data_IF_876645706243
#
_entry.id   IF_876645706243
#
_cell.length_a   1.000
_cell.length_b   1.000
_cell.length_c   1.000
_cell.angle_alpha   90.00
_cell.angle_beta   90.00
_cell.angle_gamma   90.00
#
_symmetry.space_group_name_H-M   'P 1'
#
loop_
_entity.id
_entity.type
_entity.pdbx_description
1 polymer ?
#
# COMPACT_ATOMS: atom_id res chain seq x y z
N UNK A 1 -5.88 -9.96 -3.62
CA UNK A 1 -5.08 -9.15 -2.98
C UNK A 1 -6.21 -8.81 -1.66
N UNK A 2 -5.75 -9.00 -0.09
CA UNK A 2 -6.73 -9.11 1.20
C UNK A 2 -7.74 -7.96 0.97
N UNK A 3 -7.38 -6.95 0.87
CA UNK A 3 -8.00 -5.18 0.94
C UNK A 3 -8.80 -5.37 -0.50
N UNK A 4 -8.29 -5.74 -1.51
CA UNK A 4 -9.29 -6.25 -2.76
C UNK A 4 -10.81 -6.94 -2.32
N UNK A 5 -10.44 -7.94 -1.33
CA UNK A 5 -11.31 -9.22 -1.37
C UNK A 5 -12.28 -8.46 0.19
N UNK A 6 -11.70 -8.05 1.10
CA UNK A 6 -12.47 -6.80 2.15
C UNK A 6 -13.27 -6.09 1.59
N UNK A 7 -13.08 -5.30 0.93
CA UNK A 7 -13.31 -4.03 0.05
C UNK A 7 -14.83 -4.25 -0.47
N UNK A 8 -14.65 -5.66 -1.39
CA UNK A 8 -15.86 -6.12 -2.22
C UNK A 8 -16.98 -6.70 -1.23
N UNK A 9 -16.48 -6.93 -0.49
CA UNK A 9 -17.55 -7.80 0.86
C UNK A 9 -18.14 -6.53 1.82
N UNK A 10 -17.47 -6.11 2.17
CA UNK A 10 -18.30 -4.22 2.77
C UNK A 10 -19.00 -3.55 1.70
N UNK A 11 -18.67 -3.48 0.14
CA UNK A 11 -19.39 -3.31 -1.02
C UNK A 11 -20.85 -3.58 -0.79
N UNK A 12 -21.19 -5.30 -0.18
CA UNK A 12 -22.30 -5.92 -0.30
C UNK A 12 -22.71 -6.14 1.02
N UNK A 13 -21.98 -5.33 1.89
CA UNK A 13 -22.43 -5.48 3.78
C UNK A 13 -22.53 -6.68 4.15
N UNK A 14 -21.62 -7.88 3.21
CA UNK A 14 -21.51 -8.95 3.61
C UNK A 14 -19.93 -9.23 4.69
N UNK A 15 -19.99 -10.12 5.69
CA UNK A 15 -18.75 -10.05 6.52
C UNK A 15 -17.80 -11.27 5.58
N UNK A 16 -16.63 -10.54 6.28
CA UNK A 16 -15.06 -11.44 5.93
C UNK A 16 -14.73 -12.85 6.89
N UNK A 17 -14.87 -13.91 6.65
CA UNK A 17 -14.23 -14.47 7.22
C UNK A 17 -13.15 -15.12 6.79
N UNK A 18 -11.96 -15.51 7.77
CA UNK A 18 -10.42 -15.86 7.90
C UNK A 18 -10.65 -17.48 8.36
N UNK A 19 -10.12 -18.42 7.61
CA UNK A 19 -9.52 -19.79 7.97
C UNK A 19 -8.05 -19.84 7.72
N UNK A 20 -7.39 -19.83 9.09
CA UNK A 20 -5.88 -20.38 9.08
C UNK A 20 -5.33 -20.79 10.44
N UNK A 21 -4.49 -21.52 10.77
CA UNK A 21 -4.34 -22.08 12.07
C UNK A 21 -3.62 -21.00 12.55
N UNK A 22 -3.79 -21.24 13.89
CA UNK A 22 -2.90 -19.86 14.83
C UNK A 22 -1.26 -19.72 14.79
N UNK A 23 -0.72 -21.15 14.02
CA UNK A 23 0.76 -21.28 14.49
C UNK A 23 0.99 -20.29 13.05
N UNK A 24 0.33 -20.52 11.79
CA UNK A 24 0.56 -20.09 10.54
C UNK A 24 0.47 -18.63 10.52
N UNK A 25 -0.58 -18.29 11.66
CA UNK A 25 -0.33 -16.52 11.95
C UNK A 25 0.74 -16.10 12.44
N UNK A 26 0.69 -16.49 13.88
CA UNK A 26 2.43 -16.43 14.56
C UNK A 26 3.97 -16.18 13.22
N UNK A 27 3.96 -17.04 12.06
CA UNK A 27 5.26 -17.19 11.58
C UNK A 27 4.81 -16.24 10.62
N UNK A 28 3.58 -16.33 9.94
CA UNK A 28 3.84 -15.48 8.76
C UNK A 28 4.02 -13.88 8.82
N UNK A 29 5.16 -13.30 8.12
CA UNK A 29 5.80 -12.34 8.24
C UNK A 29 4.90 -11.09 8.23
N UNK A 30 3.69 -11.20 7.30
CA UNK A 30 2.46 -10.21 7.50
C UNK A 30 1.46 -10.09 8.35
N UNK A 31 1.09 -11.15 8.69
CA UNK A 31 0.13 -11.36 9.89
C UNK A 31 -0.37 -10.07 10.63
N UNK A 32 0.30 -9.00 10.91
CA UNK A 32 -0.04 -7.57 12.12
C UNK A 32 -0.67 -6.84 10.59
N UNK A 33 0.29 -6.83 9.67
CA UNK A 33 -0.56 -6.04 9.13
C UNK A 33 -1.69 -6.59 7.80
N UNK A 34 -1.78 -8.07 7.91
CA UNK A 34 -3.34 -8.48 7.19
C UNK A 34 -4.19 -8.27 8.24
N UNK A 35 -4.33 -8.52 9.48
CA UNK A 35 -4.84 -8.14 10.53
C UNK A 35 -5.92 -7.22 10.46
N UNK A 36 -4.94 -6.11 10.36
CA UNK A 36 -5.22 -4.70 10.17
C UNK A 36 -6.04 -3.97 8.96
N UNK A 37 -5.78 -4.75 8.12
CA UNK A 37 -6.35 -4.14 6.56
C UNK A 37 -8.50 -5.32 7.10
N UNK A 38 -8.39 -6.23 7.58
CA UNK A 38 -9.52 -7.15 7.95
C UNK A 38 -10.10 -6.09 8.82
N UNK A 39 -9.44 -5.76 10.59
CA UNK A 39 -10.39 -5.20 10.98
C UNK A 39 -10.79 -3.58 10.37
N UNK A 40 -9.99 -2.76 9.55
CA UNK A 40 -10.86 -1.57 9.37
C UNK A 40 -11.88 -1.83 8.01
N UNK A 41 -11.47 -3.11 7.23
CA UNK A 41 -12.67 -2.95 6.45
C UNK A 41 -14.03 -3.87 7.59
N UNK A 42 -14.01 -4.61 8.11
CA UNK A 42 -14.83 -4.47 9.29
C UNK A 42 -15.50 -3.54 9.99
N UNK A 43 -14.51 -2.36 10.60
CA UNK A 43 -14.83 -1.61 11.26
C UNK A 43 -15.96 -0.86 9.81
N UNK A 44 -15.60 -0.21 8.88
CA UNK A 44 -16.00 0.81 7.81
C UNK A 44 -16.98 -0.29 7.62
N UNK A 45 -17.58 -1.42 7.60
CA UNK A 45 -18.71 -2.35 7.30
C UNK A 45 -19.74 -1.99 8.19
N UNK A 46 -19.10 -2.35 9.48
CA UNK A 46 -20.19 -2.17 10.99
C UNK A 46 -20.71 -0.71 11.23
N UNK A 47 -19.77 -0.02 11.15
CA UNK A 47 -20.34 1.97 10.82
C UNK A 47 -21.33 2.09 9.93
N UNK A 48 -21.54 1.29 8.65
CA UNK A 48 -22.20 1.95 7.67
C UNK A 48 -21.44 3.03 7.25
N UNK A 49 -20.04 3.30 6.93
CA UNK A 49 -19.21 4.20 6.72
C UNK A 49 -18.98 4.38 5.39
N UNK A 50 -19.48 3.97 4.34
CA UNK A 50 -19.94 3.96 2.87
C UNK A 50 -20.57 4.50 2.45
N UNK A 51 -20.69 5.46 1.57
CA UNK A 51 -21.92 5.84 1.05
C UNK A 51 -22.13 4.97 0.32
N UNK A 52 -23.63 4.67 -0.44
CA UNK A 52 -24.21 3.79 -1.35
C UNK A 52 -23.40 4.25 -3.06
N UNK A 53 -23.10 5.45 -3.33
CA UNK A 53 -22.25 5.14 -4.38
C UNK A 53 -20.82 5.16 -3.97
N UNK A 54 -20.13 5.57 -3.16
CA UNK A 54 -18.68 4.37 -2.75
C UNK A 54 -19.05 2.86 -2.62
N UNK A 55 -20.30 2.57 -2.44
CA UNK A 55 -20.30 0.69 -2.21
C UNK A 55 -21.04 -0.09 -3.73
N UNK A 56 -20.95 0.81 -4.59
CA UNK A 56 -21.12 0.94 -5.91
C UNK A 56 -19.99 0.73 -6.90
N UNK A 57 -19.22 1.65 -6.48
CA UNK A 57 -17.78 2.02 -6.72
C UNK A 57 -16.85 0.58 -6.52
N UNK A 58 -16.93 0.24 -5.58
CA UNK A 58 -16.56 -0.61 -4.90
C UNK A 58 -16.53 -2.40 -5.28
N UNK A 59 -17.56 -2.46 -6.27
CA UNK A 59 -18.23 -3.16 -6.94
C UNK A 59 -17.88 -3.42 -8.28
N UNK A 60 -16.37 -2.61 -8.62
CA UNK A 60 -16.17 -2.50 -10.04
C UNK A 60 -15.25 -3.96 -9.53
N UNK A 61 -14.79 -4.94 -9.91
CA UNK A 61 -14.08 -6.04 -10.02
C UNK A 61 -12.26 -5.41 -11.25
N UNK A 62 -12.96 -4.78 -12.15
CA UNK A 62 -11.57 -3.49 -12.34
C UNK A 62 -10.93 -2.66 -11.88
N UNK A 63 -11.22 -2.08 -10.57
CA UNK A 63 -10.73 -1.13 -9.84
C UNK A 63 -10.72 -1.54 -8.56
N UNK A 64 -9.11 -1.60 -8.06
CA UNK A 64 -8.89 -1.76 -6.29
C UNK A 64 -9.22 -0.29 -5.72
N UNK A 65 -9.33 -0.80 -3.82
CA UNK A 65 -8.91 0.69 -3.55
C UNK A 65 -8.63 0.39 -2.42
N UNK A 66 -7.88 1.47 -1.53
CA UNK A 66 -6.89 1.87 -0.75
C UNK A 66 -8.04 2.10 0.34
N UNK A 67 -7.70 1.40 1.75
CA UNK A 67 -8.46 1.97 2.81
C UNK A 67 -7.36 2.51 3.59
N UNK A 68 -6.73 3.94 3.20
CA UNK A 68 -5.92 4.67 4.51
C UNK A 68 -6.53 5.15 5.87
N UNK A 69 -6.18 4.94 6.81
CA UNK A 69 -5.91 5.56 7.75
C UNK A 69 -5.32 6.91 8.02
N UNK A 70 -5.88 7.96 7.93
CA UNK A 70 -4.97 9.39 7.69
C UNK A 70 -4.10 9.60 9.17
N UNK A 71 -3.48 10.78 9.05
CA UNK A 71 -2.91 11.42 10.48
C UNK A 71 -4.38 11.52 11.77
N UNK A 72 -5.34 11.59 11.51
CA UNK A 72 -6.47 11.87 12.34
C UNK A 72 -7.11 10.20 12.92
N UNK A 73 -6.40 8.98 12.54
CA UNK A 73 -6.93 7.88 12.44
C UNK A 73 -8.69 7.83 11.88
N UNK A 74 -8.49 8.52 10.96
CA UNK A 74 -9.84 8.68 10.76
C UNK A 74 -10.08 7.84 8.94
N UNK A 75 -10.85 7.39 8.28
CA UNK A 75 -10.81 6.74 7.19
C UNK A 75 -10.52 7.55 5.83
N UNK A 76 -10.05 7.15 5.01
CA UNK A 76 -9.89 7.91 3.53
C UNK A 76 -10.05 6.53 2.59
N UNK A 77 -10.77 6.24 1.28
CA UNK A 77 -11.29 5.88 0.99
C UNK A 77 -10.73 6.08 -0.63
N UNK A 78 -9.53 5.70 -1.32
CA UNK A 78 -8.66 5.86 -2.46
C UNK A 78 -8.93 4.57 -3.53
N UNK A 79 -9.12 4.97 -4.33
CA UNK A 79 -8.60 3.92 -5.54
C UNK A 79 -7.02 4.04 -6.19
N UNK A 80 -6.47 2.79 -6.14
CA UNK A 80 -5.28 2.78 -6.65
C UNK A 80 -4.81 1.66 -7.38
N UNK A 81 -3.81 1.73 -7.90
CA UNK A 81 -3.29 1.03 -9.38
C UNK A 81 -2.37 0.42 -8.98
N UNK A 82 -2.21 -0.98 -9.11
CA UNK A 82 -0.91 -1.72 -8.95
C UNK A 82 0.32 -1.79 -9.95
N UNK A 83 1.49 -1.30 -9.32
CA UNK A 83 2.69 -1.24 -10.10
C UNK A 83 2.92 -2.73 -10.52
N UNK A 84 2.97 -3.35 -12.13
CA UNK A 84 3.17 -4.85 -11.84
C UNK A 84 4.83 -4.91 -12.23
N UNK A 85 5.18 -3.61 -13.05
CA UNK A 85 6.44 -3.97 -13.77
C UNK A 85 7.71 -3.75 -12.51
N UNK A 86 7.60 -3.82 -11.44
CA UNK A 86 8.13 -3.48 -9.92
C UNK A 86 9.32 -4.36 -10.34
N UNK A 87 10.94 -3.46 -10.31
CA UNK A 87 12.33 -4.28 -10.64
C UNK A 87 12.36 -5.49 -11.65
N UNK A 88 11.54 -5.06 -12.82
CA UNK A 88 11.54 -5.98 -13.51
C UNK A 88 10.53 -7.17 -13.94
N UNK A 89 9.54 -6.61 -13.28
CA UNK A 89 8.12 -7.45 -12.79
C UNK A 89 9.07 -8.80 -11.82
N UNK A 90 9.57 -8.04 -10.98
CA UNK A 90 9.89 -8.90 -9.81
C UNK A 90 8.41 -9.16 -8.48
N UNK A 91 7.85 -10.16 -8.59
CA UNK A 91 6.56 -10.22 -7.94
C UNK A 91 7.33 -10.08 -6.22
N UNK A 92 8.04 -10.13 -6.03
CA UNK A 92 8.37 -9.95 -4.39
C UNK A 92 8.20 -8.74 -3.69
N UNK A 93 8.12 -7.56 -4.41
CA UNK A 93 7.64 -6.62 -3.92
C UNK A 93 6.57 -5.98 -4.45
N UNK A 94 4.88 -6.03 -3.93
CA UNK A 94 3.86 -5.63 -4.09
C UNK A 94 4.16 -3.90 -3.95
N UNK A 95 3.44 -2.93 -4.62
CA UNK A 95 3.67 -1.65 -4.98
C UNK A 95 2.27 -1.33 -5.68
N UNK A 96 1.56 -0.46 -5.05
CA UNK A 96 0.39 0.17 -5.95
C UNK A 96 0.50 2.16 -5.35
N UNK A 97 0.06 2.83 -6.40
CA UNK A 97 -0.09 4.32 -6.29
C UNK A 97 -1.31 4.53 -6.29
N UNK A 98 -1.60 5.44 -5.58
CA UNK A 98 -2.98 6.28 -5.40
C UNK A 98 -2.52 8.29 -5.55
N UNK A 99 -3.46 8.96 -5.27
CA UNK A 99 -3.63 10.49 -5.01
C UNK A 99 -4.45 10.98 -4.45
N UNK A 100 -2.96 11.51 -3.07
CA UNK A 100 -4.08 12.53 -2.07
C UNK A 100 -3.35 13.90 -1.92
N UNK A 101 -4.31 14.56 -2.26
CA UNK A 101 -4.02 16.13 -1.76
C UNK A 101 -3.37 17.21 -3.11
N UNK A 102 -3.46 16.30 -4.24
CA UNK A 102 -2.75 16.49 -5.42
C UNK A 102 -1.49 15.77 -5.76
N UNK A 103 -0.79 15.02 -4.75
CA UNK A 103 0.42 14.57 -4.84
C UNK A 103 0.46 12.97 -5.00
N UNK A 104 1.22 12.02 -5.62
CA UNK A 104 1.12 10.68 -5.81
C UNK A 104 1.58 9.98 -4.41
N UNK A 105 0.92 9.03 -3.97
CA UNK A 105 1.40 8.03 -2.85
C UNK A 105 1.38 6.87 -3.17
N UNK A 106 2.55 6.10 -2.59
CA UNK A 106 3.67 4.53 -3.24
C UNK A 106 2.77 3.88 -2.16
N UNK A 107 2.31 2.56 -1.98
CA UNK A 107 2.01 2.18 -0.84
C UNK A 107 2.58 0.86 -1.62
N UNK A 108 3.33 0.16 -0.60
CA UNK A 108 4.70 -1.01 -0.73
C UNK A 108 5.03 -1.84 0.07
N UNK A 109 5.40 -3.10 -0.83
CA UNK A 109 6.06 -4.23 0.80
C UNK A 109 6.59 -5.47 -0.09
N UNK A 110 7.53 -5.91 0.75
CA UNK A 110 7.94 -6.97 -0.11
C UNK A 110 7.04 -8.34 0.80
N UNK A 111 7.32 -9.28 -0.07
CA UNK A 111 6.32 -10.57 0.47
C UNK A 111 6.56 -11.20 1.92
N UNK A 112 8.30 -11.52 1.87
CA UNK A 112 8.48 -12.07 3.15
C UNK A 112 9.19 -11.10 3.99
N UNK A 113 8.96 -9.85 4.12
CA UNK A 113 9.88 -9.02 4.81
C UNK A 113 11.10 -9.10 4.71
N UNK A 114 11.81 -7.62 5.06
CA UNK A 114 13.41 -7.85 5.27
C UNK A 114 14.05 -7.61 3.82
N UNK A 115 14.07 -6.96 2.82
CA UNK A 115 14.39 -6.26 1.77
C UNK A 115 14.74 -4.65 1.98
N UNK A 116 15.16 -4.23 1.01
CA UNK A 116 15.60 -2.81 0.80
C UNK A 116 15.36 -2.71 -0.79
N UNK A 117 14.64 -1.52 -1.35
CA UNK A 117 14.04 -1.18 -2.59
C UNK A 117 15.32 0.09 -2.83
N UNK A 118 16.09 0.09 -3.63
CA UNK A 118 16.76 1.26 -4.21
C UNK A 118 15.83 1.81 -5.65
N UNK A 119 15.12 3.32 -5.60
CA UNK A 119 14.56 3.68 -6.54
C UNK A 119 15.49 5.05 -6.94
N UNK A 120 15.08 4.91 -8.46
CA UNK A 120 16.34 5.81 -8.99
C UNK A 120 14.90 7.54 -9.03
N UNK A 121 14.89 7.90 -7.99
CA UNK A 121 14.05 9.17 -7.42
C UNK A 121 14.84 10.22 -6.82
N UNK A 122 14.46 11.32 -7.23
CA UNK A 122 15.65 12.15 -6.16
C UNK A 122 15.05 12.43 -4.69
N UNK A 123 15.73 12.04 -3.84
CA UNK A 123 15.08 12.43 -2.46
C UNK A 123 14.88 13.59 -1.57
N UNK A 124 14.44 14.66 -2.22
CA UNK A 124 14.15 15.79 -2.36
C UNK A 124 13.04 16.19 -2.46
N UNK A 125 12.63 15.06 -3.46
CA UNK A 125 10.90 14.83 -3.36
C UNK A 125 10.36 13.67 -3.09
N UNK A 126 10.96 13.03 -2.52
CA UNK A 126 10.52 11.76 -1.56
C UNK A 126 10.77 11.65 -0.51
N UNK A 127 9.31 11.63 0.83
CA UNK A 127 9.39 11.20 1.95
C UNK A 127 8.61 10.29 2.15
N UNK A 128 9.73 9.19 3.40
CA UNK A 128 9.05 7.89 3.85
C UNK A 128 8.12 8.07 4.71
N UNK A 129 7.33 7.08 4.85
CA UNK A 129 6.27 6.75 6.35
C UNK A 129 5.89 5.17 6.17
N UNK A 130 6.05 5.22 7.45
CA UNK A 130 5.39 3.57 7.79
C UNK A 130 4.27 3.90 8.29
N UNK A 131 3.83 4.71 8.47
CA UNK A 131 1.93 4.87 8.31
C UNK A 131 1.98 6.44 7.77
N UNK A 132 0.72 7.12 7.25
CA UNK A 132 1.16 8.22 6.65
C UNK A 132 1.23 9.01 7.55
N UNK A 133 0.74 8.83 9.08
CA UNK A 133 1.03 9.71 10.15
C UNK A 133 2.23 9.75 10.97
N UNK A 134 3.37 8.33 10.73
CA UNK A 134 4.88 8.57 10.86
C UNK A 134 5.62 8.30 9.82
N UNK A 135 6.27 9.49 9.98
CA UNK A 135 7.53 9.50 8.96
C UNK A 135 8.77 9.07 9.23
N UNK A 136 9.53 8.61 8.38
CA UNK A 136 10.67 7.80 8.72
C UNK A 136 11.43 8.25 7.57
N UNK A 137 12.98 7.86 8.02
CA UNK A 137 13.72 8.43 7.34
C UNK A 137 14.11 7.68 6.22
N UNK A 138 14.77 8.17 5.16
CA UNK A 138 15.23 7.28 3.63
C UNK A 138 16.94 7.12 4.48
N UNK A 139 17.00 5.61 4.21
CA UNK A 139 18.45 5.03 4.37
C UNK A 139 19.41 5.46 3.91
N UNK A 140 19.63 6.10 2.68
CA UNK A 140 20.45 6.81 2.34
C UNK A 140 20.34 6.83 0.41
N UNK A 141 20.89 7.80 -0.01
CA UNK A 141 20.95 8.20 -1.20
C UNK A 141 22.73 8.13 -1.81
N UNK A 142 22.22 6.92 -2.86
CA UNK A 142 23.41 6.80 -3.53
C UNK A 142 23.20 6.97 -5.12
N UNK A 143 24.32 7.59 -5.85
CA UNK A 143 24.38 8.11 -7.05
C UNK A 143 23.21 9.39 -7.24
N UNK A 144 22.47 9.73 -6.81
CA UNK A 144 20.73 10.51 -6.97
C UNK A 144 20.01 9.28 -6.45
N UNK A 145 20.00 8.31 -6.34
CA UNK A 145 18.82 7.55 -6.36
C UNK A 145 18.53 7.28 -4.51
N UNK A 146 17.25 7.10 -3.95
CA UNK A 146 16.72 7.01 -3.27
C UNK A 146 16.62 5.46 -2.57
N UNK A 147 17.32 5.25 -1.31
CA UNK A 147 17.41 3.44 -0.61
C UNK A 147 16.28 4.05 0.49
N UNK A 148 15.16 2.76 0.14
CA UNK A 148 14.08 2.22 1.50
C UNK A 148 14.33 1.03 1.59
N UNK A 149 13.61 1.11 2.93
CA UNK A 149 13.14 -0.26 3.66
C UNK A 149 11.90 -0.83 2.62
N UNK A 150 12.21 -2.34 2.42
CA UNK A 150 10.73 -3.06 1.97
C UNK A 150 10.27 -4.37 2.72
N UNK A 151 10.29 -4.41 4.24
CA UNK A 151 9.84 -5.07 5.11
C UNK A 151 8.52 -5.20 5.59
N UNK A 152 8.09 -4.02 6.22
CA UNK A 152 6.74 -3.78 6.36
C UNK A 152 6.09 -2.73 5.30
N UNK A 153 4.30 -2.67 5.51
CA UNK A 153 3.85 -1.90 4.55
C UNK A 153 4.41 -0.92 4.98
N UNK A 154 5.17 0.01 3.62
CA UNK A 154 5.64 1.42 3.87
C UNK A 154 4.76 2.40 2.85
N UNK A 155 4.69 3.30 3.28
CA UNK A 155 4.29 4.87 2.09
C UNK A 155 5.19 5.58 1.47
N UNK A 156 5.44 5.87 0.34
CA UNK A 156 6.45 7.07 0.06
C UNK A 156 5.22 8.24 -0.64
N UNK A 157 5.54 9.14 -0.27
CA UNK A 157 4.68 10.57 -0.75
C UNK A 157 6.08 11.23 -1.39
N UNK A 158 5.18 11.53 -3.01
CA UNK A 158 6.14 11.55 -3.82
C UNK A 158 5.45 13.40 -4.59
N UNK A 159 6.12 14.25 -4.33
CA UNK A 159 6.30 15.88 -5.00
C UNK A 159 7.05 15.83 -6.05
N UNK A 160 5.64 16.81 -7.11
CA UNK A 160 6.88 16.98 -8.33
C UNK A 160 7.68 16.24 -9.22
N UNK A 161 6.82 15.08 -8.93
CA UNK A 161 7.54 13.53 -10.31
C UNK A 161 5.95 13.49 -11.43
N UNK A 162 5.79 13.03 -12.26
CA UNK A 162 4.70 12.55 -13.06
C UNK A 162 4.51 11.07 -12.33
N UNK A 163 3.05 11.17 -12.93
CA UNK A 163 3.07 9.66 -12.79
C UNK A 163 3.56 8.74 -13.50
N UNK A 164 3.91 8.84 -14.84
CA UNK A 164 5.03 7.89 -15.86
C UNK A 164 6.72 7.50 -15.36
N UNK A 165 7.08 8.59 -14.47
CA UNK A 165 8.32 8.38 -14.05
C UNK A 165 8.14 8.04 -12.72
N UNK A 166 7.25 7.96 -11.60
CA UNK A 166 7.17 6.99 -10.80
C UNK A 166 7.35 5.52 -11.12
N UNK A 167 6.24 4.99 -12.12
CA UNK A 167 6.49 3.95 -12.89
C UNK A 167 7.66 3.67 -13.57
N UNK A 168 8.36 4.29 -14.01
CA UNK A 168 9.50 3.82 -14.39
C UNK A 168 10.80 4.06 -13.37
N UNK A 169 11.00 4.92 -12.42
CA UNK A 169 11.40 4.13 -11.37
C UNK A 169 10.99 3.03 -10.45
N UNK A 170 9.97 2.73 -10.48
CA UNK A 170 9.61 1.48 -9.86
C UNK A 170 10.24 -0.05 -10.70
N UNK A 171 10.12 0.00 -11.66
CA UNK A 171 10.32 -0.48 -12.97
C UNK A 171 11.88 -0.82 -13.18
N UNK A 172 12.79 0.07 -12.88
CA UNK A 172 14.22 0.21 -13.12
C UNK A 172 14.48 -0.10 -11.52
N UNK A 173 13.64 -0.43 -10.24
CA UNK A 173 13.98 -0.11 -9.21
C UNK A 173 15.04 -1.68 -9.04
N UNK A 174 15.76 -1.47 -7.75
CA UNK A 174 16.72 -2.63 -7.23
C UNK A 174 16.69 -3.01 -6.19
N UNK A 175 16.47 -4.89 -5.95
CA UNK A 175 15.52 -5.14 -4.55
C UNK A 175 17.25 -5.86 -4.18
N UNK A 176 17.57 -5.61 -3.01
CA UNK A 176 18.49 -6.45 -2.31
C UNK A 176 18.65 -6.60 -0.50
N UNK A 177 19.50 -6.81 -0.01
CA UNK A 177 19.22 -6.95 1.53
C UNK A 177 19.88 -5.63 2.68
#
# INVERSE_FOLDING_TARGET
MIEYATSLAAAWDCPVSLNASLESFKNHARTADNLEVFRRWEEVRSRNWLTEEQKLQLRDAKQEYHLLLNEQNQFELHPYEQITTVAGSNEEIRAFIFQREGEYHVVYWHISGNKKLELPLDGKNVALYKNIDREEEILSTRNGDIVVPANDRKYLKISNVSKEKIFEAFENARIFE
#
